data_IF_421878595750
#
_entry.id   IF_421878595750
#
_cell.length_a   1.000
_cell.length_b   1.000
_cell.length_c   1.000
_cell.angle_alpha   90.00
_cell.angle_beta   90.00
_cell.angle_gamma   90.00
#
_symmetry.space_group_name_H-M   'P 1'
#
loop_
_entity.id
_entity.type
_entity.pdbx_description
1 polymer ?
#
# COMPACT_ATOMS: atom_id res chain seq x y z
N UNK A 1 -2.27 -10.04 72.18
CA UNK A 1 -2.71 -10.78 71.38
C UNK A 1 -3.86 -10.73 71.05
N UNK A 2 -4.42 -9.49 70.29
CA UNK A 2 -5.85 -8.82 69.96
C UNK A 2 -6.33 -8.63 68.39
N UNK A 3 -6.60 -9.42 68.30
CA UNK A 3 -7.78 -9.50 67.09
C UNK A 3 -7.16 -8.51 65.91
N UNK A 4 -6.15 -8.98 65.09
CA UNK A 4 -6.02 -8.21 63.81
C UNK A 4 -7.49 -9.06 62.37
N UNK A 5 -7.95 -9.82 63.16
CA UNK A 5 -8.67 -10.58 62.50
C UNK A 5 -10.19 -9.88 61.88
N UNK A 6 -10.44 -9.30 63.24
CA UNK A 6 -11.77 -8.44 63.59
C UNK A 6 -12.08 -7.32 62.42
N UNK A 7 -10.88 -6.24 62.32
CA UNK A 7 -10.51 -4.99 61.56
C UNK A 7 -11.07 -5.64 59.78
N UNK A 8 -9.98 -7.01 58.93
CA UNK A 8 -10.10 -7.18 57.96
C UNK A 8 -11.33 -7.66 58.06
N UNK A 9 -12.11 -8.48 58.39
CA UNK A 9 -13.38 -9.03 58.38
C UNK A 9 -14.59 -7.69 58.60
N UNK A 10 -14.29 -6.89 59.28
CA UNK A 10 -14.94 -5.38 59.12
C UNK A 10 -14.78 -4.67 58.40
N UNK A 11 -13.47 -4.63 57.22
CA UNK A 11 -13.46 -3.76 56.22
C UNK A 11 -13.45 -4.70 54.99
N UNK A 12 -13.84 -5.68 55.27
CA UNK A 12 -14.26 -6.51 54.19
C UNK A 12 -16.08 -6.95 53.86
N UNK A 13 -16.60 -6.59 55.03
CA UNK A 13 -17.95 -6.23 54.98
C UNK A 13 -18.67 -5.31 54.59
N UNK A 14 -17.68 -4.15 54.80
CA UNK A 14 -18.01 -2.93 53.80
C UNK A 14 -17.73 -2.67 52.72
N UNK A 15 -16.91 -4.04 52.38
CA UNK A 15 -17.10 -4.52 50.56
C UNK A 15 -18.48 -4.62 50.70
N UNK A 16 -19.38 -3.62 51.18
CA UNK A 16 -21.22 -4.39 50.89
C UNK A 16 -21.52 -4.36 48.82
N UNK A 17 -22.09 -5.49 48.22
CA UNK A 17 -22.32 -5.97 47.60
C UNK A 17 -23.02 -4.57 46.72
N UNK A 18 -22.02 -4.50 45.78
CA UNK A 18 -22.82 -3.03 45.20
C UNK A 18 -24.45 -3.58 44.76
N UNK A 19 -25.34 -2.78 45.03
CA UNK A 19 -26.95 -3.26 44.82
C UNK A 19 -26.94 -3.02 43.07
N UNK A 20 -27.49 -3.92 42.72
CA UNK A 20 -28.09 -4.27 40.94
C UNK A 20 -27.67 -3.22 40.19
N UNK A 21 -27.89 -2.10 40.57
CA UNK A 21 -28.02 -0.54 39.91
C UNK A 21 -26.62 -0.04 39.78
N UNK A 22 -25.92 -0.63 40.89
CA UNK A 22 -24.31 0.02 41.16
C UNK A 22 -23.33 -1.29 40.54
N UNK A 23 -24.01 -1.90 40.23
CA UNK A 23 -23.12 -3.20 39.06
C UNK A 23 -23.81 -2.56 38.21
N UNK A 24 -24.88 -2.13 37.51
CA UNK A 24 -24.84 -1.74 36.25
C UNK A 24 -24.05 -0.82 35.67
N UNK A 25 -23.97 -0.02 36.57
CA UNK A 25 -23.01 1.43 36.47
C UNK A 25 -21.83 0.95 36.01
N UNK A 26 -21.39 -0.16 37.00
CA UNK A 26 -20.07 -0.43 36.94
C UNK A 26 -19.60 -0.86 36.05
N UNK A 27 -20.27 -1.55 35.66
CA UNK A 27 -20.19 -2.96 34.49
C UNK A 27 -20.46 -1.73 32.74
N UNK A 28 -21.18 -1.10 32.72
CA UNK A 28 -21.44 0.14 31.98
C UNK A 28 -20.02 0.99 31.72
N UNK A 29 -19.00 1.74 32.38
CA UNK A 29 -18.18 2.19 32.90
C UNK A 29 -16.93 1.36 32.45
N UNK A 30 -17.02 0.05 33.28
CA UNK A 30 -16.31 -0.91 32.11
C UNK A 30 -16.06 -1.16 30.69
N UNK A 31 -17.02 -1.53 30.50
CA UNK A 31 -17.59 -1.50 28.50
C UNK A 31 -16.96 -0.08 28.56
N UNK A 32 -17.54 1.06 28.86
CA UNK A 32 -16.87 2.00 28.04
C UNK A 32 -15.52 2.60 28.27
N UNK A 33 -14.76 2.09 29.57
CA UNK A 33 -13.42 2.37 29.30
C UNK A 33 -12.66 0.89 28.32
N UNK A 34 -13.54 -0.04 28.59
CA UNK A 34 -12.61 -1.08 27.68
C UNK A 34 -12.68 -0.84 26.51
N UNK A 35 -13.99 -0.39 25.53
CA UNK A 35 -14.12 0.34 24.43
C UNK A 35 -12.78 1.40 23.70
N UNK A 36 -12.97 2.01 24.91
CA UNK A 36 -11.83 3.52 25.13
C UNK A 36 -9.97 2.62 24.64
N UNK A 37 -9.94 2.13 25.63
CA UNK A 37 -8.38 1.09 25.08
C UNK A 37 -8.45 0.65 23.63
N UNK A 38 -9.43 -0.02 23.64
CA UNK A 38 -9.09 -0.48 22.10
C UNK A 38 -9.37 0.21 21.37
N UNK A 39 -9.97 1.79 21.44
CA UNK A 39 -9.64 2.45 20.82
C UNK A 39 -8.78 3.08 20.47
N UNK A 40 -7.93 3.27 21.58
CA UNK A 40 -6.16 4.00 21.70
C UNK A 40 -5.09 2.63 21.07
N UNK A 41 -5.47 1.86 21.14
CA UNK A 41 -4.18 0.71 21.05
C UNK A 41 -4.56 -0.05 19.47
N UNK A 42 -5.89 -0.32 18.87
CA UNK A 42 -6.03 -1.04 17.94
C UNK A 42 -5.81 -0.20 16.43
N UNK A 43 -5.27 -1.08 15.62
CA UNK A 43 -5.12 -0.47 14.05
C UNK A 43 -6.09 -0.75 13.17
N UNK A 44 -7.25 0.44 13.31
CA UNK A 44 -8.51 -0.68 12.97
C UNK A 44 -8.67 0.72 11.86
N UNK A 45 -9.49 0.21 10.65
CA UNK A 45 -9.19 0.67 9.44
C UNK A 45 -10.14 1.69 9.49
N UNK A 46 -10.36 2.88 8.47
CA UNK A 46 -10.65 4.60 8.96
C UNK A 46 -12.23 4.05 8.92
N UNK A 47 -13.08 3.03 8.59
CA UNK A 47 -14.45 2.87 8.55
C UNK A 47 -14.53 2.72 10.24
N UNK A 48 -13.92 1.76 11.00
CA UNK A 48 -14.35 1.50 12.23
C UNK A 48 -13.78 2.42 13.11
N UNK A 49 -12.86 3.65 12.77
CA UNK A 49 -12.58 5.20 13.46
C UNK A 49 -13.58 5.88 13.43
N UNK A 50 -14.28 6.15 11.60
CA UNK A 50 -15.83 6.81 11.87
C UNK A 50 -16.64 6.65 12.67
N UNK A 51 -17.00 5.24 12.57
CA UNK A 51 -18.24 4.60 13.32
C UNK A 51 -18.06 4.88 15.04
N UNK A 52 -16.53 4.98 15.35
CA UNK A 52 -15.91 5.46 16.74
C UNK A 52 -16.20 6.73 17.30
N UNK A 53 -15.77 7.17 16.16
CA UNK A 53 -15.94 8.93 16.43
C UNK A 53 -17.74 8.96 16.82
N UNK A 54 -18.36 8.87 15.46
CA UNK A 54 -20.08 8.73 15.61
C UNK A 54 -20.65 8.12 16.82
N UNK A 55 -19.85 7.21 17.21
CA UNK A 55 -20.45 6.12 18.34
C UNK A 55 -20.57 7.19 19.49
N UNK A 56 -19.48 8.10 19.78
CA UNK A 56 -19.27 8.78 21.18
C UNK A 56 -19.99 9.80 20.77
N UNK A 57 -20.46 10.33 20.18
CA UNK A 57 -21.21 11.61 19.90
C UNK A 57 -22.69 11.09 19.93
N UNK A 58 -23.41 10.11 19.52
CA UNK A 58 -24.65 9.10 19.59
C UNK A 58 -24.81 8.86 21.06
N UNK A 59 -23.89 8.52 22.21
CA UNK A 59 -23.69 7.75 23.31
C UNK A 59 -23.74 9.82 24.07
N UNK A 60 -23.54 10.50 23.99
CA UNK A 60 -23.14 11.83 24.75
C UNK A 60 -24.62 12.48 23.88
N UNK A 61 -25.08 11.99 22.98
CA UNK A 61 -26.14 12.78 22.86
C UNK A 61 -27.38 11.39 23.60
N UNK A 62 -27.39 10.55 23.75
CA UNK A 62 -28.20 9.40 24.07
C UNK A 62 -28.47 9.52 25.91
N UNK A 63 -27.37 9.77 26.33
CA UNK A 63 -27.10 10.64 27.98
C UNK A 63 -28.31 11.91 28.48
N UNK A 64 -28.07 13.12 27.27
CA UNK A 64 -28.25 14.29 27.17
C UNK A 64 -29.87 14.23 27.60
N UNK A 65 -30.13 13.42 26.34
CA UNK A 65 -31.89 13.09 25.64
C UNK A 65 -32.57 12.77 26.86
N UNK A 66 -31.99 11.80 28.08
CA UNK A 66 -32.64 10.70 28.67
C UNK A 66 -32.75 11.82 30.22
N UNK A 67 -31.48 12.17 30.84
CA UNK A 67 -31.31 12.87 31.87
C UNK A 67 -31.68 14.34 31.62
N UNK A 68 -31.69 14.89 30.98
CA UNK A 68 -31.20 16.12 30.55
C UNK A 68 -30.30 16.82 31.65
N UNK A 69 -29.71 16.04 32.29
CA UNK A 69 -28.42 16.55 32.94
C UNK A 69 -27.22 15.64 32.56
N UNK A 70 -25.89 16.02 32.14
CA UNK A 70 -24.95 15.26 32.21
C UNK A 70 -23.69 15.71 33.04
N UNK A 71 -23.21 14.95 34.08
CA UNK A 71 -21.96 15.36 35.04
C UNK A 71 -21.21 15.90 34.80
N UNK A 72 -20.53 17.33 35.22
CA UNK A 72 -19.40 17.99 34.44
C UNK A 72 -17.70 16.91 34.36
N UNK A 73 -17.43 16.71 35.23
CA UNK A 73 -16.50 15.69 35.30
C UNK A 73 -16.51 14.76 34.10
N UNK A 74 -17.43 13.56 33.71
CA UNK A 74 -17.94 13.39 32.64
C UNK A 74 -18.37 13.71 30.99
N UNK A 75 -18.54 14.90 31.24
CA UNK A 75 -19.02 15.55 30.54
C UNK A 75 -17.31 16.18 29.40
N UNK A 76 -16.49 16.31 30.43
CA UNK A 76 -15.38 16.54 30.00
C UNK A 76 -14.41 15.42 29.54
N UNK A 77 -14.65 14.33 30.32
CA UNK A 77 -14.00 12.95 29.98
C UNK A 77 -14.34 12.63 28.63
N UNK A 78 -15.99 13.09 28.06
CA UNK A 78 -16.49 12.50 26.90
C UNK A 78 -15.69 13.45 25.66
N UNK A 79 -15.46 14.72 25.95
CA UNK A 79 -15.51 15.52 25.30
C UNK A 79 -13.64 15.34 24.83
N UNK A 80 -13.13 15.22 25.60
CA UNK A 80 -11.55 14.52 25.35
C UNK A 80 -11.95 13.69 24.11
N UNK A 81 -11.91 12.17 25.02
CA UNK A 81 -11.86 11.26 24.05
C UNK A 81 -12.73 11.12 22.92
N UNK A 82 -13.84 12.17 22.58
CA UNK A 82 -14.14 12.60 21.22
C UNK A 82 -13.08 13.43 20.54
N UNK A 83 -12.65 14.29 20.99
CA UNK A 83 -11.28 15.36 20.89
C UNK A 83 -10.65 14.25 20.19
N UNK A 84 -9.83 12.99 21.12
CA UNK A 84 -9.31 12.34 21.20
C UNK A 84 -9.37 11.18 19.50
N UNK A 85 -10.44 10.73 19.57
CA UNK A 85 -11.03 9.92 18.54
C UNK A 85 -11.45 11.03 16.99
N UNK A 86 -11.42 11.76 17.15
CA UNK A 86 -11.40 12.96 16.15
C UNK A 86 -10.04 13.31 15.75
N UNK A 87 -9.25 13.70 16.23
CA UNK A 87 -8.31 13.15 15.74
C UNK A 87 -7.24 12.30 15.19
N UNK A 88 -7.50 11.29 15.50
CA UNK A 88 -7.09 9.75 14.77
C UNK A 88 -8.22 9.69 13.50
N UNK A 89 -9.25 9.97 13.42
CA UNK A 89 -10.07 10.14 12.50
C UNK A 89 -9.42 10.59 11.37
N UNK A 90 -9.41 12.31 11.77
CA UNK A 90 -8.66 13.52 10.52
C UNK A 90 -7.75 12.79 10.30
N UNK A 91 -6.78 12.45 11.08
CA UNK A 91 -5.24 11.77 10.63
C UNK A 91 -5.28 10.68 9.78
N UNK A 92 -6.27 9.90 9.86
CA UNK A 92 -6.84 8.85 8.70
C UNK A 92 -6.92 9.02 8.26
N UNK A 93 -8.13 10.26 7.72
CA UNK A 93 -8.69 10.92 6.70
C UNK A 93 -7.98 11.74 5.73
N UNK A 94 -6.64 12.36 6.07
CA UNK A 94 -5.48 13.20 5.66
C UNK A 94 -4.37 12.32 5.04
N UNK A 95 -4.16 11.06 5.47
CA UNK A 95 -3.66 9.69 4.70
C UNK A 95 -4.31 9.05 3.56
N UNK A 96 -5.54 8.87 3.76
CA UNK A 96 -6.13 8.43 2.53
C UNK A 96 -6.71 9.60 1.23
N UNK A 97 -6.78 10.88 2.04
CA UNK A 97 -7.09 11.82 0.90
C UNK A 97 -6.06 12.08 0.35
N UNK A 98 -4.82 12.67 1.01
CA UNK A 98 -3.53 12.87 0.53
C UNK A 98 -3.02 11.47 -0.73
N UNK A 99 -3.60 10.56 -0.50
CA UNK A 99 -3.54 9.54 -1.57
C UNK A 99 -4.38 10.01 -2.75
N UNK A 100 -5.67 9.94 -2.54
CA UNK A 100 -6.75 10.51 -3.66
C UNK A 100 -6.25 11.79 -4.23
N UNK A 101 -5.81 12.99 -3.68
CA UNK A 101 -5.74 14.26 -3.65
C UNK A 101 -4.27 14.76 -5.30
N UNK A 102 -3.33 13.62 -5.07
CA UNK A 102 -2.25 14.05 -5.75
C UNK A 102 -3.06 13.18 -7.53
N UNK A 103 -3.53 13.51 -8.06
CA UNK A 103 -3.80 13.28 -8.96
C UNK A 103 -2.82 11.81 -10.15
N UNK A 104 -3.40 11.26 -10.37
CA UNK A 104 -2.41 9.88 -11.53
C UNK A 104 -2.14 10.95 -12.18
N UNK A 105 -0.67 10.59 -12.56
CA UNK A 105 -0.32 11.39 -14.19
C UNK A 105 -1.39 10.83 -15.61
N UNK A 106 -1.31 11.18 -16.44
CA UNK A 106 -2.09 10.47 -17.82
C UNK A 106 -0.97 9.25 -18.11
N UNK A 107 0.36 8.82 -17.71
CA UNK A 107 0.99 8.01 -17.95
C UNK A 107 0.66 6.89 -16.74
N UNK A 108 0.43 7.73 -14.95
CA UNK A 108 0.34 5.94 -14.06
C UNK A 108 -1.05 5.84 -14.33
N UNK A 109 -1.84 7.05 -14.82
CA UNK A 109 -3.31 6.42 -14.95
C UNK A 109 -3.49 5.37 -16.06
N UNK A 110 -2.14 5.53 -17.08
CA UNK A 110 -2.50 4.20 -18.44
C UNK A 110 -1.58 3.22 -17.82
N UNK A 111 -0.60 2.80 -16.45
CA UNK A 111 -0.34 1.77 -16.04
C UNK A 111 -1.56 1.25 -14.87
N UNK A 112 -2.39 2.25 -14.64
CA UNK A 112 -3.48 1.77 -13.61
C UNK A 112 -4.54 0.98 -14.32
N UNK A 113 -4.87 1.29 -15.47
CA UNK A 113 -5.71 1.23 -16.06
C UNK A 113 -5.82 -0.32 -16.02
N UNK A 114 -4.40 -1.14 -15.97
CA UNK A 114 -4.40 -2.63 -16.40
C UNK A 114 -4.43 -3.62 -14.83
N UNK A 115 -4.10 -2.46 -13.88
CA UNK A 115 -4.25 -2.84 -12.60
C UNK A 115 -5.16 -2.90 -11.79
N UNK A 116 -6.44 -2.57 -12.36
CA UNK A 116 -7.58 -1.25 -11.51
C UNK A 116 -8.10 -2.95 -11.67
N UNK A 117 -8.42 -3.49 -11.86
CA UNK A 117 -8.93 -4.83 -11.85
C UNK A 117 -8.48 -5.61 -10.20
N UNK A 118 -7.04 -5.37 -9.58
CA UNK A 118 -6.62 -5.89 -8.93
C UNK A 118 -6.44 -4.57 -7.44
N UNK A 119 -6.00 -3.31 -8.20
CA UNK A 119 -5.83 -2.57 -6.98
C UNK A 119 -6.68 -1.44 -6.95
N UNK A 120 -6.81 -0.85 -6.05
CA UNK A 120 -7.43 0.44 -5.93
C UNK A 120 -6.62 1.82 -6.32
N UNK A 121 -7.01 2.70 -6.60
CA UNK A 121 -6.03 3.59 -6.95
C UNK A 121 -5.30 4.13 -5.85
N UNK A 122 -5.69 4.31 -4.35
CA UNK A 122 -4.97 4.90 -3.62
C UNK A 122 -3.86 3.53 -3.01
N UNK A 123 -4.51 2.10 -3.56
CA UNK A 123 -3.66 1.20 -3.11
C UNK A 123 -2.18 1.20 -4.48
N UNK A 124 -2.56 1.84 -5.31
CA UNK A 124 -1.82 1.73 -6.79
C UNK A 124 -0.93 2.90 -6.73
N UNK A 125 -1.18 4.04 -6.03
CA UNK A 125 -0.67 5.04 -5.38
C UNK A 125 0.80 4.65 -4.32
N UNK A 126 0.17 4.16 -3.70
CA UNK A 126 1.05 3.57 -2.08
C UNK A 126 1.94 3.19 -2.72
N UNK A 127 1.25 2.13 -3.69
CA UNK A 127 2.82 1.25 -3.89
C UNK A 127 3.53 2.23 -4.89
N UNK A 128 2.78 3.07 -5.82
CA UNK A 128 4.19 3.52 -6.59
C UNK A 128 4.92 4.45 -5.53
N UNK A 129 5.01 4.98 -4.85
CA UNK A 129 4.95 6.13 -3.51
C UNK A 129 6.53 5.37 -3.02
N UNK A 130 5.93 4.40 -2.76
CA UNK A 130 7.42 3.10 -1.82
C UNK A 130 8.20 2.26 -2.73
N UNK A 131 7.93 2.20 -4.18
CA UNK A 131 8.24 1.30 -4.94
C UNK A 131 9.35 2.10 -6.08
N UNK A 132 8.68 3.18 -6.40
CA UNK A 132 8.83 3.26 -7.70
C UNK A 132 9.54 5.11 -7.64
N UNK A 133 10.05 5.57 -8.80
CA UNK A 133 10.37 6.83 -8.43
C UNK A 133 10.98 7.18 -10.31
N UNK A 134 10.23 8.29 -10.51
CA UNK A 134 10.85 9.12 -12.00
C UNK A 134 12.14 9.43 -11.74
N UNK A 135 12.89 8.43 -12.93
CA UNK A 135 13.81 9.07 -13.69
C UNK A 135 14.44 9.33 -15.32
N UNK A 136 14.89 10.41 -15.40
CA UNK A 136 15.50 10.66 -16.94
C UNK A 136 16.50 10.47 -16.57
N UNK A 137 16.97 9.72 -18.42
CA UNK A 137 18.17 9.49 -18.61
C UNK A 137 18.33 10.39 -20.36
N UNK A 138 19.84 10.74 -20.42
CA UNK A 138 20.02 11.69 -21.20
C UNK A 138 20.31 11.10 -22.24
N UNK A 139 20.04 11.70 -23.73
CA UNK A 139 20.46 10.88 -25.01
C UNK A 139 21.68 10.02 -24.87
N UNK A 140 21.30 8.77 -25.33
CA UNK A 140 22.55 8.06 -25.33
C UNK A 140 22.90 7.44 -24.08
N UNK A 141 22.47 7.64 -22.97
CA UNK A 141 22.69 7.29 -21.50
C UNK A 141 22.59 5.88 -21.61
N UNK A 142 23.33 4.96 -20.93
CA UNK A 142 22.83 3.60 -20.57
C UNK A 142 21.58 3.78 -19.56
N UNK A 143 20.64 2.65 -19.58
CA UNK A 143 19.63 2.66 -18.45
C UNK A 143 19.92 1.48 -17.73
N UNK A 144 19.93 0.20 -18.40
CA UNK A 144 20.49 -1.08 -18.67
C UNK A 144 21.43 -1.45 -18.79
N UNK A 145 22.70 -2.17 -17.94
CA UNK A 145 23.61 -2.26 -18.72
C UNK A 145 23.96 -4.10 -18.71
N UNK A 146 24.06 -4.83 -20.03
CA UNK A 146 24.41 -6.54 -19.88
C UNK A 146 25.22 -6.44 -19.07
N UNK A 147 26.56 -5.82 -18.63
CA UNK A 147 27.55 -6.03 -17.90
C UNK A 147 27.24 -6.17 -16.53
N UNK A 148 26.86 -5.41 -16.05
CA UNK A 148 26.31 -4.53 -14.61
C UNK A 148 25.83 -5.30 -14.03
N UNK A 149 25.84 -6.46 -13.21
CA UNK A 149 25.03 -7.31 -12.11
C UNK A 149 23.81 -5.96 -11.33
N UNK A 150 24.93 -4.63 -10.94
CA UNK A 150 24.08 -4.08 -9.42
C UNK A 150 22.96 -3.28 -10.17
N UNK A 151 22.35 -2.72 -11.42
CA UNK A 151 21.03 -2.36 -11.49
C UNK A 151 19.80 -3.42 -12.19
N UNK A 152 20.35 -4.72 -12.38
CA UNK A 152 19.52 -5.86 -12.95
C UNK A 152 18.02 -6.19 -11.98
N UNK A 153 18.22 -5.57 -10.73
CA UNK A 153 16.54 -5.67 -9.94
C UNK A 153 15.80 -4.93 -10.26
N UNK A 154 16.28 -4.20 -11.27
CA UNK A 154 15.07 -2.58 -11.11
C UNK A 154 14.08 -3.33 -12.34
N UNK A 155 12.92 -2.52 -11.89
CA UNK A 155 12.13 -3.09 -13.05
C UNK A 155 11.21 -1.56 -13.70
N UNK A 156 11.53 -1.63 -15.09
CA UNK A 156 11.43 -0.05 -15.57
C UNK A 156 10.40 -0.12 -16.33
N UNK A 157 9.74 1.37 -16.57
CA UNK A 157 8.53 1.76 -17.41
C UNK A 157 8.64 2.96 -18.27
N UNK A 158 8.28 2.99 -19.42
CA UNK A 158 9.01 4.22 -20.09
C UNK A 158 7.65 4.99 -20.23
N UNK A 159 7.93 5.93 -19.56
CA UNK A 159 6.81 7.17 -19.01
C UNK A 159 7.30 8.35 -20.56
N UNK A 160 8.08 8.60 -21.15
CA UNK A 160 8.50 10.13 -22.35
C UNK A 160 9.40 9.45 -22.57
N UNK A 161 9.72 9.89 -24.20
CA UNK A 161 10.77 9.49 -25.13
C UNK A 161 11.31 8.46 -25.88
N UNK A 162 12.62 7.98 -26.11
CA UNK A 162 12.67 6.78 -26.72
C UNK A 162 13.66 6.05 -26.29
N UNK A 163 13.94 4.54 -26.60
CA UNK A 163 15.03 3.94 -26.01
C UNK A 163 15.00 2.95 -27.34
N UNK A 164 16.46 2.50 -26.89
CA UNK A 164 16.98 1.23 -28.33
C UNK A 164 17.39 -0.22 -26.85
N UNK A 165 16.97 -1.07 -27.83
CA UNK A 165 17.26 -2.69 -26.84
C UNK A 165 18.53 -2.73 -27.56
N UNK A 166 20.12 -3.29 -27.24
CA UNK A 166 21.26 -4.22 -27.62
C UNK A 166 21.15 -5.43 -26.74
N UNK A 167 21.59 -6.14 -27.84
CA UNK A 167 22.37 -7.56 -26.96
C UNK A 167 23.15 -7.92 -27.51
N UNK A 168 24.58 -8.25 -27.11
CA UNK A 168 26.26 -8.53 -27.64
C UNK A 168 26.53 -7.82 -28.42
N UNK A 169 26.28 -6.30 -27.77
CA UNK A 169 26.31 -5.19 -29.07
C UNK A 169 25.71 -5.30 -30.43
N UNK A 170 24.51 -5.83 -30.56
CA UNK A 170 23.84 -5.83 -31.47
C UNK A 170 22.67 -5.16 -31.16
N UNK A 171 22.00 -4.35 -32.08
CA UNK A 171 20.71 -3.05 -31.80
C UNK A 171 19.88 -4.13 -31.93
N UNK A 172 18.80 -4.78 -31.18
CA UNK A 172 18.14 -5.48 -31.47
C UNK A 172 16.40 -4.62 -31.98
N UNK A 173 16.02 -3.44 -31.73
CA UNK A 173 15.19 -2.86 -31.38
C UNK A 173 15.30 -1.05 -31.39
N UNK A 174 15.64 -0.18 -32.33
CA UNK A 174 15.45 1.11 -32.28
C UNK A 174 14.88 2.26 -32.00
N UNK A 175 14.64 3.06 -31.00
CA UNK A 175 14.10 4.15 -31.61
C UNK A 175 12.26 3.81 -30.71
N UNK A 176 12.35 2.90 -29.60
CA UNK A 176 11.32 2.27 -29.40
C UNK A 176 10.51 3.53 -28.53
N UNK A 177 9.75 4.68 -29.43
CA UNK A 177 8.60 5.64 -28.97
C UNK A 177 7.52 5.34 -28.04
N UNK A 178 7.25 4.41 -27.91
CA UNK A 178 5.68 4.12 -27.23
C UNK A 178 5.21 2.67 -27.51
N UNK A 179 5.06 2.22 -26.16
CA UNK A 179 4.12 0.81 -26.55
C UNK A 179 2.64 1.26 -26.04
N UNK A 180 2.39 0.33 -27.47
CA UNK A 180 0.82 0.42 -27.72
C UNK A 180 -0.13 -0.13 -26.74
N UNK A 181 0.58 -1.41 -26.03
CA UNK A 181 0.15 -2.08 -24.70
C UNK A 181 0.90 -1.63 -23.45
N UNK A 182 0.94 -1.43 -22.52
CA UNK A 182 1.05 -1.58 -21.24
C UNK A 182 1.76 -2.43 -20.95
N UNK A 183 1.84 -3.81 -21.32
CA UNK A 183 2.07 -4.98 -21.09
C UNK A 183 3.58 -5.15 -21.11
N UNK A 184 3.91 -4.06 -22.99
CA UNK A 184 5.28 -4.33 -23.58
C UNK A 184 6.09 -3.05 -22.73
N UNK A 185 5.67 -2.25 -21.81
CA UNK A 185 6.07 -0.94 -21.58
C UNK A 185 7.03 -1.25 -20.36
N UNK A 186 6.95 -2.95 -20.02
CA UNK A 186 8.21 -3.14 -18.36
C UNK A 186 9.49 -3.70 -19.11
N UNK A 187 10.36 -3.21 -18.47
CA UNK A 187 11.79 -3.39 -19.20
C UNK A 187 12.40 -4.11 -17.81
N UNK A 188 13.17 -4.94 -18.08
CA UNK A 188 13.86 -6.03 -16.77
C UNK A 188 12.76 -6.83 -16.38
N UNK A 189 11.62 -7.29 -16.91
CA UNK A 189 10.39 -7.80 -16.51
C UNK A 189 10.74 -9.38 -16.22
N UNK A 190 11.90 -9.87 -17.59
CA UNK A 190 12.33 -11.34 -17.65
C UNK A 190 13.03 -11.56 -16.43
N UNK A 191 14.15 -10.75 -16.09
CA UNK A 191 14.96 -10.82 -15.00
C UNK A 191 14.33 -10.54 -13.37
N UNK A 192 13.33 -9.72 -13.33
CA UNK A 192 12.94 -9.55 -11.93
C UNK A 192 11.58 -10.63 -11.53
N UNK A 193 11.15 -11.40 -12.91
CA UNK A 193 10.59 -11.95 -12.71
C UNK A 193 11.24 -14.11 -12.21
N UNK A 194 12.33 -14.15 -12.97
CA UNK A 194 13.33 -15.03 -12.55
C UNK A 194 13.84 -14.85 -10.91
N UNK A 195 14.22 -13.95 -10.49
CA UNK A 195 14.79 -13.82 -9.54
C UNK A 195 13.36 -13.93 -8.37
N UNK A 196 12.41 -13.77 -9.06
CA UNK A 196 10.88 -14.25 -8.13
C UNK A 196 10.62 -15.57 -7.91
N UNK A 197 11.57 -16.72 -9.06
CA UNK A 197 11.07 -17.93 -8.88
C UNK A 197 12.71 -18.48 -8.36
N UNK A 198 13.44 -18.08 -8.46
CA UNK A 198 14.67 -18.35 -8.67
C UNK A 198 16.03 -17.53 -7.47
N UNK A 199 16.47 -18.21 -6.09
CA UNK A 199 17.30 -17.06 -5.98
C UNK A 199 18.42 -17.49 -6.58
N UNK A 200 19.06 -17.82 -7.96
CA UNK A 200 20.22 -18.13 -8.53
C UNK A 200 19.54 -17.75 -9.45
N UNK A 201 20.06 -16.63 -10.25
CA UNK A 201 19.70 -16.42 -11.54
C UNK A 201 20.53 -16.90 -13.03
N UNK A 202 19.97 -18.14 -13.68
CA UNK A 202 20.36 -18.69 -14.15
C UNK A 202 20.66 -17.95 -15.95
N UNK A 203 21.26 -17.21 -16.07
CA UNK A 203 22.16 -17.13 -17.43
C UNK A 203 21.26 -16.31 -18.22
N UNK A 204 20.13 -15.39 -17.61
CA UNK A 204 19.18 -15.18 -18.98
C UNK A 204 20.09 -14.31 -19.29
N UNK A 205 19.75 -13.79 -20.55
CA UNK A 205 20.12 -12.87 -21.60
C UNK A 205 20.13 -11.41 -21.18
N UNK A 206 21.25 -10.67 -20.94
CA UNK A 206 21.09 -9.54 -20.63
C UNK A 206 21.09 -8.39 -21.78
N UNK A 207 19.83 -7.97 -21.58
CA UNK A 207 20.05 -6.78 -22.86
C UNK A 207 20.17 -5.40 -22.61
N UNK A 208 21.18 -4.64 -22.93
CA UNK A 208 21.51 -3.54 -22.70
C UNK A 208 20.01 -2.49 -23.52
N UNK A 209 19.76 -1.35 -22.40
CA UNK A 209 18.82 -0.39 -23.06
C UNK A 209 19.71 0.85 -22.50
N UNK A 210 19.49 1.66 -23.87
CA UNK A 210 20.57 2.83 -24.13
C UNK A 210 18.95 3.63 -24.10
N UNK A 211 18.79 5.08 -23.79
CA UNK A 211 17.89 6.40 -23.89
C UNK A 211 18.31 6.46 -25.46
N UNK A 212 17.20 7.02 -26.19
CA UNK A 212 17.37 7.30 -27.48
C UNK A 212 17.66 9.09 -27.80
N UNK A 213 17.67 9.46 -28.73
CA UNK A 213 18.25 11.19 -29.28
C UNK A 213 16.96 11.90 -28.40
N UNK A 214 15.91 11.82 -28.25
CA UNK A 214 15.42 12.96 -27.10
C UNK A 214 15.80 12.74 -25.92
N UNK A 215 16.31 11.41 -25.70
CA UNK A 215 16.38 11.21 -23.92
C UNK A 215 15.24 10.10 -23.63
N UNK A 216 15.30 9.54 -22.05
CA UNK A 216 13.75 9.02 -21.97
C UNK A 216 13.78 9.19 -20.48
N UNK A 217 12.41 9.22 -19.71
CA UNK A 217 12.25 9.37 -18.68
C UNK A 217 11.29 7.81 -18.40
N UNK A 218 11.52 7.09 -17.23
CA UNK A 218 11.13 5.85 -16.81
C UNK A 218 10.63 6.13 -15.80
N UNK A 219 9.79 5.12 -15.24
CA UNK A 219 9.09 4.69 -13.91
C UNK A 219 10.37 4.07 -13.05
N UNK A 220 11.01 4.17 -12.11
CA UNK A 220 12.04 2.59 -12.13
C UNK A 220 11.25 2.32 -10.91
N UNK A 221 11.30 1.15 -11.04
CA UNK A 221 10.91 0.58 -9.81
C UNK A 221 11.89 -0.63 -9.13
N UNK A 222 12.30 -0.02 -7.59
CA UNK A 222 13.24 -0.77 -7.13
C UNK A 222 12.96 -2.28 -6.69
N UNK A 223 12.72 -3.22 -7.22
CA UNK A 223 12.79 -4.99 -7.26
C UNK A 223 12.92 -5.01 -5.90
N UNK A 224 13.80 -4.53 -4.98
CA UNK A 224 13.71 -4.72 -3.68
C UNK A 224 12.48 -4.54 -2.99
N UNK A 225 12.47 -3.23 -3.31
CA UNK A 225 10.72 -2.97 -2.09
C UNK A 225 10.04 -3.31 -3.06
N UNK A 226 9.70 -3.22 -4.20
CA UNK A 226 8.59 -4.14 -4.78
C UNK A 226 8.53 -5.54 -4.38
N UNK A 227 9.55 -6.17 -4.50
CA UNK A 227 9.42 -7.97 -3.90
C UNK A 227 8.82 -7.79 -2.26
N UNK A 228 9.47 -7.09 -1.39
CA UNK A 228 8.88 -6.48 0.31
C UNK A 228 7.57 -6.22 -0.01
N UNK A 229 6.50 -5.81 -0.70
CA UNK A 229 5.55 -4.75 -0.74
C UNK A 229 4.81 -6.25 -1.31
N UNK A 230 5.45 -7.08 -2.00
CA UNK A 230 4.60 -8.12 -2.97
C UNK A 230 3.98 -9.28 -1.72
N UNK A 231 5.26 -9.88 -1.03
CA UNK A 231 5.62 -10.53 0.23
C UNK A 231 4.63 -9.70 1.42
N UNK A 232 4.21 -9.06 1.63
CA UNK A 232 3.41 -8.32 2.33
C UNK A 232 1.70 -8.25 2.11
N UNK A 233 1.71 -8.18 1.26
CA UNK A 233 0.36 -8.07 0.30
C UNK A 233 0.31 -9.01 -0.60
N UNK A 234 -0.85 -10.24 -0.58
CA UNK A 234 -1.11 -11.29 -1.35
C UNK A 234 -1.27 -10.77 -3.02
N UNK A 235 -2.41 -9.65 -2.65
CA UNK A 235 -3.21 -8.97 -3.01
C UNK A 235 -2.29 -8.25 -4.64
N UNK A 236 -1.31 -7.93 -4.30
CA UNK A 236 -0.26 -7.11 -4.71
C UNK A 236 0.81 -8.40 -5.67
N UNK A 237 1.28 -9.51 -4.69
CA UNK A 237 1.82 -10.32 -5.65
C UNK A 237 1.19 -11.29 -6.58
N UNK A 238 -0.16 -11.67 -6.49
CA UNK A 238 -0.65 -12.06 -7.22
C UNK A 238 -1.20 -11.09 -8.42
N UNK A 239 -1.43 -10.10 -8.30
CA UNK A 239 -1.65 -8.85 -9.57
C UNK A 239 -0.54 -8.55 -9.87
N UNK A 240 0.53 -8.07 -9.82
CA UNK A 240 1.92 -8.00 -10.11
C UNK A 240 2.24 -9.35 -11.22
N UNK A 241 2.29 -10.33 -10.62
CA UNK A 241 2.67 -11.30 -11.32
C UNK A 241 1.56 -12.07 -12.52
N UNK A 242 0.30 -11.53 -12.05
CA UNK A 242 -0.29 -12.01 -13.51
C UNK A 242 -0.34 -10.96 -14.34
N UNK A 243 0.41 -9.20 -14.07
CA UNK A 243 0.46 -8.32 -14.80
C UNK A 243 1.28 -8.71 -15.47
N UNK A 244 2.69 -8.94 -14.73
CA UNK A 244 4.15 -9.44 -15.50
C UNK A 244 3.90 -10.50 -16.22
N UNK A 245 3.45 -11.80 -16.57
CA UNK A 245 3.01 -12.58 -17.02
C UNK A 245 2.43 -12.26 -18.65
N UNK A 246 1.79 -11.48 -18.56
CA UNK A 246 0.48 -11.13 -19.56
C UNK A 246 1.96 -10.33 -20.26
N UNK A 247 2.53 -9.81 -19.59
CA UNK A 247 3.23 -8.80 -20.65
C UNK A 247 4.12 -9.49 -20.81
N UNK A 248 4.87 -10.39 -21.08
CA UNK A 248 5.56 -11.70 -21.38
C UNK A 248 5.38 -12.54 -22.64
N UNK A 249 4.05 -12.91 -22.41
CA UNK A 249 3.18 -13.76 -22.96
C UNK A 249 3.15 -12.67 -24.29
N UNK A 250 2.71 -11.71 -24.43
CA UNK A 250 2.70 -10.81 -25.18
C UNK A 250 3.91 -10.58 -26.05
N UNK A 251 5.53 -10.57 -25.55
CA UNK A 251 6.49 -10.03 -25.92
C UNK A 251 6.85 -11.49 -26.89
N UNK A 252 6.47 -12.72 -26.14
CA UNK A 252 6.96 -14.00 -26.58
C UNK A 252 6.02 -14.29 -27.57
N UNK A 253 4.64 -13.75 -28.07
CA UNK A 253 3.79 -14.03 -29.52
C UNK A 253 4.16 -12.74 -30.15
N UNK A 254 5.37 -11.82 -30.19
CA UNK A 254 4.96 -10.34 -30.85
C UNK A 254 6.94 -11.17 -31.84
N UNK A 255 7.68 -11.67 -30.95
CA UNK A 255 8.65 -12.41 -31.35
C UNK A 255 8.75 -13.31 -31.85
N UNK A 256 7.63 -14.18 -31.41
CA UNK A 256 7.14 -15.51 -32.89
C UNK A 256 6.22 -15.28 -33.99
N UNK A 257 5.83 -14.05 -34.24
CA UNK A 257 5.11 -13.40 -35.03
C UNK A 257 6.22 -12.48 -36.48
N UNK A 258 6.88 -12.05 -35.96
CA UNK A 258 8.10 -11.79 -36.35
C UNK A 258 9.09 -12.80 -36.85
N UNK A 259 9.52 -13.69 -36.01
CA UNK A 259 10.34 -14.66 -36.81
C UNK A 259 9.88 -15.67 -37.65
N UNK A 260 8.84 -15.90 -37.51
CA UNK A 260 7.55 -16.88 -38.40
C UNK A 260 7.07 -16.26 -39.95
N UNK A 261 7.32 -14.65 -40.34
CA UNK A 261 7.33 -13.69 -41.22
C UNK A 261 9.07 -13.57 -41.84
N UNK A 262 9.96 -13.91 -40.95
CA UNK A 262 10.99 -14.19 -42.18
C UNK A 262 11.08 -15.26 -42.54
N UNK A 263 10.70 -16.54 -43.04
CA UNK A 263 10.26 -17.30 -43.83
C UNK A 263 9.70 -17.65 -45.08
N UNK A 264 8.98 -16.49 -45.57
CA UNK A 264 8.24 -16.25 -46.84
C UNK A 264 8.70 -15.47 -47.89
N UNK A 265 9.78 -15.40 -47.92
CA UNK A 265 10.36 -14.63 -49.78
C UNK A 265 11.22 -15.60 -50.29
#
# INVERSE_FOLDING_TARGET
>A
MTDSSSLLDGLLEKIQRPTPVEEEDIFANLSHFSLDIITLFAKKPLTTRAFLFLGRIFSLSSEYVVTHHIRTDELAFQITMIAFSGTLFVSSLNREFSLISEALSKAEMRLYSHLKSCLTASEYKSLLKKTAEPKFFAPGATVINEYRSENNDSLLWLLEGSFSIANNGGIIRENVKKFDSCAHGFLGDVCFLDRLYSEQSNGIPLTTIVAGEEGAKFLVFDGKKLRKEMKRCKRYDSCLRGFLARGMQKKISDLVITAGGVGVV
#
